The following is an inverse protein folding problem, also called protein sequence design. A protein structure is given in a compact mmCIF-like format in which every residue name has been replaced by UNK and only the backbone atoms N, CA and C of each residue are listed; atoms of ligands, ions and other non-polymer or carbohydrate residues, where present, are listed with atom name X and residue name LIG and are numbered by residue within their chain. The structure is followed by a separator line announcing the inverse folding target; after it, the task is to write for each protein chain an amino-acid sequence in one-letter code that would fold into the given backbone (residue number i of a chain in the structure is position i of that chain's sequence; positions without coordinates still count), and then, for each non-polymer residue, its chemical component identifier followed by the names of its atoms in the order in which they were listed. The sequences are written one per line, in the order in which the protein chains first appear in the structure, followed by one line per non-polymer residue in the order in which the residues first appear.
data_IF_807153371938
#
_entry.id   IF_807153371938
#
_cell.length_a   1.000
_cell.length_b   1.000
_cell.length_c   1.000
_cell.angle_alpha   90.00
_cell.angle_beta   90.00
_cell.angle_gamma   90.00
#
_symmetry.space_group_name_H-M   'P 1'
#
loop_
_entity.id
_entity.type
_entity.pdbx_description
1 polymer ?
#
# COMPACT_ATOMS: atom_id res chain seq x y z
N UNK A 1 1.68 9.24 11.23
CA UNK A 1 1.69 8.31 11.98
C UNK A 1 2.67 8.37 13.04
N UNK A 2 4.08 8.49 12.60
CA UNK A 2 5.34 9.04 13.56
C UNK A 2 5.41 9.84 14.73
N UNK A 3 4.81 11.21 14.54
CA UNK A 3 4.37 11.71 15.58
C UNK A 3 3.39 11.10 16.94
N UNK A 4 2.26 10.75 16.36
CA UNK A 4 1.11 10.09 16.99
C UNK A 4 1.94 8.89 17.73
N UNK A 5 3.01 8.13 16.90
CA UNK A 5 3.37 6.87 17.93
C UNK A 5 4.33 7.07 18.63
N UNK A 6 4.67 8.44 18.09
CA UNK A 6 5.80 9.19 19.45
C UNK A 6 5.08 9.09 20.92
N UNK A 7 3.73 9.97 20.78
CA UNK A 7 2.95 10.44 21.65
C UNK A 7 2.24 9.25 22.43
N UNK A 8 1.95 8.36 22.09
CA UNK A 8 1.58 7.38 22.33
C UNK A 8 2.45 5.74 23.25
N UNK A 9 3.80 6.48 23.31
CA UNK A 9 4.72 5.42 24.48
C UNK A 9 4.68 4.36 23.20
N UNK A 10 4.50 4.10 22.27
CA UNK A 10 4.50 3.11 21.36
C UNK A 10 6.19 2.79 21.03
N UNK A 11 6.89 3.61 20.84
CA UNK A 11 8.46 3.85 20.81
C UNK A 11 9.23 4.27 22.17
N UNK A 12 9.94 3.92 22.62
CA UNK A 12 10.79 4.59 23.39
C UNK A 12 11.37 6.02 22.84
N UNK A 13 10.69 7.21 23.58
CA UNK A 13 11.27 8.48 22.94
C UNK A 13 12.72 8.76 23.08
N UNK A 14 13.76 8.09 23.80
CA UNK A 14 14.99 8.38 23.85
C UNK A 14 15.96 7.30 22.80
N UNK A 15 14.86 6.45 22.26
CA UNK A 15 15.51 5.98 21.06
C UNK A 15 14.98 6.74 19.85
N UNK A 16 14.91 8.07 19.62
CA UNK A 16 14.10 8.54 18.45
C UNK A 16 14.75 9.60 18.20
N UNK A 17 16.05 10.00 17.19
CA UNK A 17 16.46 11.05 17.17
C UNK A 17 16.54 11.62 15.33
N UNK A 18 16.72 13.07 15.66
CA UNK A 18 16.77 13.75 13.64
C UNK A 18 17.27 12.60 12.96
N UNK A 19 18.19 11.68 13.37
CA UNK A 19 18.74 10.17 11.91
C UNK A 19 17.44 9.77 12.07
N UNK A 20 16.78 9.15 13.50
CA UNK A 20 16.38 7.61 13.00
C UNK A 20 15.07 8.39 12.22
N UNK A 21 14.18 9.17 12.36
CA UNK A 21 13.29 9.89 11.58
C UNK A 21 13.83 10.31 10.11
N UNK A 22 15.17 11.04 9.97
CA UNK A 22 15.35 11.18 8.68
C UNK A 22 15.46 9.43 7.95
N UNK A 23 16.34 8.58 8.16
CA UNK A 23 16.00 7.64 8.04
C UNK A 23 15.15 6.73 7.38
N UNK A 24 13.58 7.16 8.37
CA UNK A 24 12.64 6.38 8.26
C UNK A 24 11.77 7.35 7.34
N UNK A 25 11.99 8.51 7.15
CA UNK A 25 10.94 9.44 6.17
C UNK A 25 11.65 8.91 4.66
N UNK A 26 13.35 9.26 4.80
CA UNK A 26 13.75 8.62 3.15
C UNK A 26 14.19 7.78 2.58
N UNK A 27 13.61 6.72 3.75
CA UNK A 27 13.42 5.34 2.97
C UNK A 27 12.57 4.82 1.96
N UNK A 28 13.41 5.02 0.44
CA UNK A 28 12.98 5.07 -1.03
C UNK A 28 11.30 4.14 -1.52
N UNK A 29 11.31 2.66 -0.65
CA UNK A 29 10.66 2.25 -1.41
C UNK A 29 9.40 2.47 -0.21
N UNK A 30 9.10 3.29 0.29
CA UNK A 30 7.76 3.24 0.98
C UNK A 30 7.20 5.24 0.61
N UNK A 31 8.13 5.73 -0.17
CA UNK A 31 8.20 7.46 -0.35
C UNK A 31 6.67 8.00 -1.69
N UNK A 32 6.82 7.01 -1.93
CA UNK A 32 5.34 7.17 -3.41
C UNK A 32 3.88 6.67 -3.39
N UNK A 33 4.62 5.68 -3.34
CA UNK A 33 3.09 4.54 -3.11
C UNK A 33 3.11 3.59 -2.44
N UNK A 34 4.70 3.11 -1.49
CA UNK A 34 4.53 1.68 -0.80
C UNK A 34 3.54 1.92 0.28
N UNK A 35 4.11 0.58 0.53
CA UNK A 35 3.09 0.31 2.39
C UNK A 35 3.16 1.24 3.11
N UNK A 36 2.13 1.79 3.57
CA UNK A 36 1.98 2.41 5.09
C UNK A 36 2.66 2.22 6.27
N UNK A 37 4.35 2.36 6.40
CA UNK A 37 4.95 1.66 7.55
C UNK A 37 5.34 2.17 8.86
N UNK A 38 5.08 1.61 9.76
CA UNK A 38 5.60 2.46 10.92
C UNK A 38 6.55 2.31 11.73
N UNK A 39 6.67 3.14 12.62
CA UNK A 39 8.07 3.49 12.84
C UNK A 39 8.64 2.10 13.90
N UNK A 40 7.68 1.30 14.64
CA UNK A 40 8.24 0.14 15.16
C UNK A 40 8.35 -0.92 14.28
N UNK A 41 8.19 -0.83 12.58
CA UNK A 41 8.01 -1.65 11.77
C UNK A 41 9.75 -1.79 10.80
N UNK A 42 9.53 -0.52 11.00
CA UNK A 42 10.97 -0.34 9.86
C UNK A 42 12.30 0.45 10.71
N UNK A 43 12.11 1.51 11.64
CA UNK A 43 13.11 1.68 12.67
C UNK A 43 14.03 0.33 12.95
N UNK A 44 13.68 -0.91 13.80
CA UNK A 44 14.29 -1.64 14.48
C UNK A 44 15.51 -2.36 13.35
N UNK A 45 14.84 -2.50 12.03
CA UNK A 45 15.25 -3.05 10.62
C UNK A 45 16.41 -2.64 10.07
N UNK A 46 16.43 -1.10 10.10
CA UNK A 46 17.68 -0.12 9.80
C UNK A 46 18.68 0.04 10.57
N UNK A 47 18.40 -0.21 12.11
CA UNK A 47 19.33 -0.20 13.66
C UNK A 47 19.93 -1.31 13.23
N UNK A 48 19.53 -2.41 13.33
CA UNK A 48 20.05 -3.89 13.51
C UNK A 48 20.87 -4.18 12.14
N UNK A 49 22.36 -5.01 12.23
CA UNK A 49 23.09 -5.37 11.16
C UNK A 49 22.29 -5.88 10.08
N UNK A 50 22.11 -4.87 8.74
CA UNK A 50 21.47 -5.77 7.55
C UNK A 50 22.09 -7.02 7.31
N UNK A 51 21.46 -8.19 7.08
CA UNK A 51 22.03 -9.13 6.24
C UNK A 51 21.62 -9.72 4.93
N UNK A 52 22.40 -8.99 4.03
CA UNK A 52 21.41 -9.45 2.42
C UNK A 52 21.88 -11.38 2.36
N UNK A 53 20.87 -11.93 2.37
CA UNK A 53 20.92 -13.16 1.77
C UNK A 53 20.66 -13.31 0.07
N UNK A 54 21.17 -14.15 -0.37
CA UNK A 54 20.83 -14.53 -1.78
C UNK A 54 20.20 -14.97 -2.32
N UNK A 55 19.06 -15.65 -1.28
CA UNK A 55 17.86 -15.59 -1.43
C UNK A 55 16.73 -14.69 -1.50
N UNK A 56 17.20 -13.46 -0.69
CA UNK A 56 16.57 -12.25 -0.45
C UNK A 56 16.74 -11.39 -2.34
N UNK A 57 18.05 -11.48 -2.41
CA UNK A 57 18.20 -10.95 -3.53
C UNK A 57 17.44 -11.31 -4.74
N UNK A 58 17.19 -12.73 -5.06
CA UNK A 58 16.57 -13.61 -5.89
C UNK A 58 15.08 -13.25 -6.04
N UNK A 59 14.37 -13.78 -5.15
CA UNK A 59 12.98 -13.38 -4.56
C UNK A 59 13.11 -11.92 -5.05
N UNK A 60 13.60 -11.00 -4.48
CA UNK A 60 12.87 -9.38 -4.48
C UNK A 60 13.16 -9.34 -5.98
N UNK A 61 14.15 -9.74 -6.91
CA UNK A 61 14.46 -9.34 -8.29
C UNK A 61 13.30 -10.00 -9.20
N UNK A 62 12.78 -10.66 -8.74
CA UNK A 62 11.21 -11.40 -9.18
C UNK A 62 10.11 -11.01 -9.00
N UNK A 63 10.39 -10.06 -8.07
CA UNK A 63 9.11 -9.61 -7.55
C UNK A 63 8.95 -8.36 -7.94
N UNK A 64 10.25 -7.55 -7.98
CA UNK A 64 10.61 -6.41 -8.77
C UNK A 64 10.17 -6.43 -10.16
N UNK A 65 10.58 -7.58 -10.84
CA UNK A 65 10.26 -7.76 -12.68
C UNK A 65 8.90 -8.16 -12.38
N UNK A 66 7.94 -8.87 -11.66
CA UNK A 66 6.33 -9.25 -11.67
C UNK A 66 5.52 -7.60 -12.06
N UNK A 67 6.05 -6.77 -10.55
CA UNK A 67 5.90 -5.38 -9.94
C UNK A 67 6.01 -4.47 -11.75
N UNK A 68 7.17 -4.70 -12.45
CA UNK A 68 7.07 -3.74 -13.37
C UNK A 68 6.50 -4.74 -14.49
N UNK A 69 6.45 -5.79 -14.64
CA UNK A 69 5.18 -6.27 -15.73
C UNK A 69 3.82 -5.87 -15.55
N UNK A 70 3.45 -5.80 -14.37
CA UNK A 70 2.19 -5.39 -14.00
C UNK A 70 1.98 -3.73 -14.43
N UNK A 71 2.79 -3.17 -13.98
CA UNK A 71 3.03 -1.47 -14.60
C UNK A 71 3.06 -1.32 -15.67
N UNK A 72 3.77 -1.56 -16.30
CA UNK A 72 4.30 -1.27 -18.08
C UNK A 72 3.09 -2.17 -18.56
N UNK A 73 3.21 -2.97 -18.27
CA UNK A 73 2.27 -4.24 -19.96
C UNK A 73 0.29 -4.42 -19.51
N UNK A 74 0.57 -4.30 -18.76
CA UNK A 74 -0.92 -4.40 -18.19
C UNK A 74 -1.35 -3.04 -17.48
N UNK A 75 -0.95 -2.42 -16.94
CA UNK A 75 -2.05 -0.82 -16.53
C UNK A 75 -1.39 0.59 -17.32
N UNK A 76 -0.18 0.30 -17.95
CA UNK A 76 -0.01 1.86 -18.92
C UNK A 76 -0.90 1.26 -20.45
N UNK A 77 -1.14 0.20 -20.71
CA UNK A 77 -1.43 -0.24 -22.15
C UNK A 77 -2.90 -0.43 -21.71
N UNK A 78 -3.43 -0.58 -20.65
CA UNK A 78 -5.42 -0.59 -20.41
C UNK A 78 -5.62 1.21 -20.01
N UNK A 79 -4.57 1.63 -19.67
CA UNK A 79 -4.38 3.35 -19.73
C UNK A 79 -4.26 3.85 -20.77
N UNK A 80 -3.91 3.72 -21.89
CA UNK A 80 -3.80 4.01 -23.45
C UNK A 80 -5.10 4.18 -23.72
N UNK A 81 -5.82 2.44 -23.59
CA UNK A 81 -6.91 2.39 -24.00
C UNK A 81 -8.38 3.21 -23.28
N UNK A 82 -8.34 3.38 -22.01
CA UNK A 82 -9.21 4.24 -21.48
C UNK A 82 -9.44 5.23 -20.74
N UNK A 83 -8.14 6.09 -20.95
CA UNK A 83 -8.49 7.29 -20.71
C UNK A 83 -8.73 8.60 -21.76
N UNK A 84 -8.13 8.27 -22.81
CA UNK A 84 -9.40 8.98 -23.76
C UNK A 84 -10.64 8.59 -23.59
N UNK A 85 -11.55 7.87 -23.40
CA UNK A 85 -12.71 7.37 -23.13
C UNK A 85 -13.25 8.09 -21.92
N UNK A 86 -12.37 8.52 -20.74
CA UNK A 86 -12.93 9.30 -19.66
C UNK A 86 -12.76 10.70 -19.75
N UNK A 87 -11.69 11.20 -20.87
CA UNK A 87 -11.29 12.76 -20.91
C UNK A 87 -12.34 13.19 -21.88
N UNK A 88 -13.19 12.16 -23.05
CA UNK A 88 -13.91 12.90 -24.03
C UNK A 88 -15.14 11.44 -24.03
N UNK A 89 -15.55 11.10 -23.26
CA UNK A 89 -17.21 9.85 -23.28
C UNK A 89 -17.78 10.06 -24.68
N UNK A 90 -18.26 11.18 -25.17
CA UNK A 90 -19.09 11.57 -26.35
C UNK A 90 -18.69 11.18 -27.43
N UNK A 91 -17.47 11.36 -27.83
CA UNK A 91 -16.54 10.73 -29.02
C UNK A 91 -16.11 9.41 -28.82
N UNK A 92 -17.07 8.74 -28.28
CA UNK A 92 -16.83 6.88 -28.20
C UNK A 92 -18.00 6.55 -28.27
N UNK A 93 -18.24 5.41 -28.52
CA UNK A 93 -19.39 4.16 -28.84
C UNK A 93 -19.68 3.66 -27.15
N UNK A 94 -21.00 3.27 -26.84
CA UNK A 94 -21.25 3.09 -25.35
C UNK A 94 -20.85 1.73 -24.72
N UNK A 95 -20.33 0.91 -25.93
CA UNK A 95 -19.90 -0.28 -26.02
C UNK A 95 -18.28 -0.21 -25.48
N UNK A 96 -17.51 0.91 -26.30
CA UNK A 96 -16.35 1.44 -25.37
C UNK A 96 -16.17 1.78 -23.85
N UNK A 97 -17.34 2.78 -24.04
CA UNK A 97 -17.56 3.06 -22.40
C UNK A 97 -17.90 2.23 -21.25
N UNK A 98 -18.88 1.29 -21.78
CA UNK A 98 -18.96 -0.03 -21.02
C UNK A 98 -17.32 -0.88 -20.89
N UNK A 99 -16.46 -0.55 -21.95
CA UNK A 99 -15.85 -1.64 -21.87
C UNK A 99 -14.48 -1.05 -21.05
N UNK A 100 -14.55 0.32 -20.76
CA UNK A 100 -13.72 1.30 -20.19
C UNK A 100 -14.24 1.26 -18.50
N UNK A 101 -15.58 0.93 -18.21
CA UNK A 101 -15.74 0.80 -16.65
C UNK A 101 -15.55 -0.67 -15.99
N UNK A 102 -15.17 -1.89 -16.92
CA UNK A 102 -14.74 -3.22 -16.69
C UNK A 102 -12.97 -2.79 -16.33
N UNK A 103 -12.68 -2.09 -17.62
CA UNK A 103 -11.08 -2.44 -17.51
C UNK A 103 -10.46 -1.32 -16.18
N UNK A 104 -11.01 -0.43 -15.60
CA UNK A 104 -10.79 0.49 -14.91
C UNK A 104 -10.19 -0.12 -13.57
N UNK A 105 -11.19 -0.85 -13.02
CA UNK A 105 -10.41 -1.35 -12.21
C UNK A 105 -9.70 -2.67 -11.90
N UNK A 106 -9.35 -2.66 -13.01
CA UNK A 106 -7.90 -3.76 -13.23
C UNK A 106 -6.89 -3.14 -13.42
N UNK A 107 -6.74 -1.59 -14.40
CA UNK A 107 -5.87 -0.75 -14.49
C UNK A 107 -5.02 -0.30 -12.86
N UNK A 108 -6.07 0.73 -12.24
CA UNK A 108 -6.16 0.87 -10.91
C UNK A 108 -5.40 -0.57 -9.90
N UNK A 109 -5.91 -1.85 -10.00
CA UNK A 109 -5.01 -3.06 -9.31
C UNK A 109 -3.38 -3.18 -9.76
N UNK A 110 -3.31 -3.59 -10.85
CA UNK A 110 -2.15 -3.63 -11.51
C UNK A 110 -1.37 -2.22 -11.46
N UNK A 111 -1.74 -0.75 -11.70
CA UNK A 111 -0.87 0.32 -11.51
C UNK A 111 -0.62 -0.27 -9.90
N UNK A 112 -1.12 0.31 -9.10
CA UNK A 112 -0.96 0.03 -7.75
C UNK A 112 -0.46 -1.10 -7.08
N UNK A 113 -0.70 -2.15 -7.35
CA UNK A 113 0.23 -3.64 -7.21
C UNK A 113 1.15 -3.42 -7.77
N UNK A 114 1.52 -3.23 -9.08
CA UNK A 114 2.73 -3.49 -9.63
C UNK A 114 3.85 -2.33 -8.66
N UNK A 115 3.43 -1.40 -8.43
CA UNK A 115 4.16 -0.06 -8.07
C UNK A 115 4.68 -0.86 -6.57
N UNK A 116 3.73 -1.42 -5.56
CA UNK A 116 4.05 -1.82 -4.73
C UNK A 116 4.40 -3.20 -4.63
N UNK A 117 4.70 -4.22 -5.45
CA UNK A 117 5.54 -4.89 -5.54
C UNK A 117 6.61 -4.68 -6.04
N UNK A 118 7.09 -3.53 -7.03
CA UNK A 118 8.73 -3.20 -6.75
C UNK A 118 9.12 -2.72 -5.78
N UNK A 119 8.23 -1.73 -5.01
CA UNK A 119 8.98 -1.12 -3.70
C UNK A 119 9.38 -2.73 -2.27
N UNK A 120 8.22 -3.74 -2.83
CA UNK A 120 8.78 -4.80 -1.68
C UNK A 120 9.86 -5.57 -2.34
N UNK A 121 10.04 -5.99 -3.43
CA UNK A 121 10.93 -6.29 -4.40
C UNK A 121 12.39 -5.45 -4.30
N UNK A 122 12.30 -4.11 -4.12
CA UNK A 122 13.69 -3.27 -3.87
C UNK A 122 13.90 -3.35 -2.27
N UNK A 123 13.09 -3.40 -1.44
CA UNK A 123 13.39 -3.59 -0.15
C UNK A 123 14.15 -5.00 0.28
N UNK A 124 13.15 -6.13 -0.08
CA UNK A 124 14.09 -7.31 -0.73
C UNK A 124 15.39 -7.22 -0.61
N UNK A 125 15.38 -7.04 -1.51
CA UNK A 125 16.83 -6.95 -2.23
C UNK A 125 18.11 -6.54 -1.64
N UNK A 126 17.56 -5.33 -0.54
CA UNK A 126 18.70 -4.48 0.80
C UNK A 126 18.52 -5.36 2.14
N UNK A 127 17.48 -6.61 2.34
CA UNK A 127 17.38 -7.13 3.62
C UNK A 127 16.46 -6.31 4.41
N UNK A 128 15.43 -5.38 3.95
CA UNK A 128 14.45 -5.23 4.95
C UNK A 128 12.82 -6.06 4.01
N UNK A 129 12.28 -5.96 5.36
CA UNK A 129 10.79 -6.67 4.78
C UNK A 129 9.85 -5.68 4.86
N UNK A 130 9.17 -5.53 3.95
CA UNK A 130 7.79 -4.72 3.93
C UNK A 130 6.58 -5.53 4.12
N UNK A 131 5.54 -4.86 4.91
CA UNK A 131 3.97 -5.59 4.96
C UNK A 131 3.52 -5.52 3.48
N UNK A 132 2.42 -6.65 2.81
CA UNK A 132 2.17 -6.77 2.04
C UNK A 132 1.02 -5.73 1.86
N UNK A 133 0.29 -4.92 0.73
CA UNK A 133 -0.72 -4.25 0.54
C UNK A 133 -1.75 -5.31 -0.50
N UNK A 134 -1.61 -5.75 -1.02
CA UNK A 134 -2.82 -6.60 -1.87
C UNK A 134 -2.33 -8.23 -1.52
N UNK A 135 -3.67 -8.84 -1.43
CA UNK A 135 -4.05 -10.06 -0.97
C UNK A 135 -5.01 -10.79 -1.85
N UNK A 136 -4.85 -10.94 -3.46
CA UNK A 136 -5.70 -11.29 -4.22
C UNK A 136 -7.26 -10.81 -3.76
N UNK A 137 -7.14 -9.36 -3.97
CA UNK A 137 -8.69 -8.73 -3.70
C UNK A 137 -10.03 -8.98 -4.31
N UNK A 138 -9.63 -9.33 -6.09
CA UNK A 138 -10.65 -9.15 -6.72
C UNK A 138 -11.21 -10.60 -6.72
N UNK A 139 -10.49 -11.67 -6.22
CA UNK A 139 -10.92 -13.18 -5.92
C UNK A 139 -11.52 -13.69 -4.46
N UNK A 140 -12.18 -12.57 -3.96
CA UNK A 140 -12.78 -12.76 -2.54
C UNK A 140 -14.09 -12.79 -2.89
N UNK A 141 -15.00 -12.95 -1.79
CA UNK A 141 -16.39 -13.56 -1.85
C UNK A 141 -17.75 -12.11 -1.48
N UNK A 142 -16.41 -11.59 -0.84
CA UNK A 142 -17.57 -10.22 0.14
C UNK A 142 -16.65 -8.73 -0.47
N UNK A 143 -17.49 -7.97 -0.17
CA UNK A 143 -17.17 -6.69 -0.05
C UNK A 143 -16.08 -6.40 1.31
N UNK A 144 -16.31 -6.78 2.25
CA UNK A 144 -15.75 -6.70 3.47
C UNK A 144 -14.15 -7.47 3.25
N UNK A 145 -14.04 -8.92 2.88
CA UNK A 145 -13.03 -9.46 2.38
C UNK A 145 -12.15 -8.68 1.35
N UNK A 146 -12.93 -8.03 0.36
CA UNK A 146 -12.05 -6.97 -0.55
C UNK A 146 -11.49 -6.21 -0.04
N UNK A 147 -12.22 -5.19 0.86
CA UNK A 147 -11.16 -4.32 1.64
C UNK A 147 -10.16 -4.52 2.83
N UNK A 148 -10.22 -5.69 2.98
CA UNK A 148 -9.48 -6.89 4.13
C UNK A 148 -7.91 -7.20 3.21
N UNK A 149 -8.41 -7.03 1.91
CA UNK A 149 -7.36 -7.96 1.00
C UNK A 149 -6.54 -6.50 0.03
N UNK A 150 -7.39 -5.49 0.00
CA UNK A 150 -6.74 -4.01 -0.63
C UNK A 150 -6.48 -3.12 0.10
N UNK A 151 -5.06 -2.54 -0.38
CA UNK A 151 -4.35 -1.52 0.31
C UNK A 151 -4.52 -1.57 1.70
N UNK A 152 -3.95 -2.93 2.74
CA UNK A 152 -4.13 -3.57 3.66
C UNK A 152 -3.17 -2.99 5.11
N UNK A 153 -2.25 -1.89 4.18
CA UNK A 153 -1.77 -1.16 5.44
C UNK A 153 -2.24 0.42 5.90
N UNK A 154 -3.23 0.84 4.48
CA UNK A 154 -3.73 2.09 4.64
C UNK A 154 -5.09 1.61 5.78
N UNK A 155 -5.63 0.41 5.15
CA UNK A 155 -6.51 -0.25 5.87
C UNK A 155 -6.41 -0.20 7.90
N UNK A 156 -5.41 -0.39 8.16
CA UNK A 156 -4.48 -0.60 9.05
C UNK A 156 -4.22 0.81 9.80
N UNK A 157 -4.03 1.41 8.71
CA UNK A 157 -3.53 2.85 9.65
C UNK A 157 -4.89 3.83 9.76
N UNK A 158 -6.16 4.08 8.79
CA UNK A 158 -7.09 3.97 9.38
C UNK A 158 -7.99 3.80 10.82
N UNK A 159 -7.94 2.34 10.76
CA UNK A 159 -8.37 1.80 12.18
C UNK A 159 -7.62 1.86 13.24
N UNK A 160 -6.11 2.62 12.96
CA UNK A 160 -5.17 2.54 14.75
C UNK A 160 -5.28 3.77 14.78
N UNK A 161 -5.53 4.83 13.63
CA UNK A 161 -5.11 6.12 13.76
C UNK A 161 -6.41 7.37 14.03
N UNK A 162 -7.36 6.62 12.88
CA UNK A 162 -8.68 7.37 12.75
C UNK A 162 -10.08 6.31 13.90
N UNK A 163 -10.32 5.20 13.39
CA UNK A 163 -11.39 4.85 13.56
C UNK A 163 -11.16 4.28 15.48
N UNK A 164 -10.01 3.48 16.06
CA UNK A 164 -9.97 3.66 17.45
C UNK A 164 -10.12 4.84 18.34
N UNK A 165 -9.36 6.03 17.54
CA UNK A 165 -9.19 7.38 18.95
C UNK A 165 -10.63 7.75 19.07
N UNK A 166 -11.05 7.55 17.92
CA UNK A 166 -12.42 7.96 17.97
C UNK A 166 -13.69 7.33 18.42
N UNK A 167 -13.13 6.16 19.17
CA UNK A 167 -13.93 5.42 20.44
C UNK A 167 -14.07 3.66 19.66
N UNK A 168 -13.78 3.44 18.59
CA UNK A 168 -13.83 2.33 17.94
C UNK A 168 -15.15 2.08 17.97
N UNK A 169 -15.49 0.40 18.12
CA UNK A 169 -16.71 -0.04 18.49
C UNK A 169 -17.33 -0.20 19.81
N UNK A 170 -16.60 0.70 20.54
CA UNK A 170 -16.61 -0.24 21.99
C UNK A 170 -18.02 1.05 22.59
N UNK A 171 -18.12 1.76 21.99
CA UNK A 171 -19.26 3.03 22.57
C UNK A 171 -20.36 3.05 21.89
N UNK A 172 -21.33 2.05 21.44
CA UNK A 172 -22.29 1.19 20.82
C UNK A 172 -22.66 1.85 19.36
N UNK A 173 -23.54 1.30 18.96
CA UNK A 173 -23.74 1.20 17.04
C UNK A 173 -23.92 2.49 16.82
N UNK A 174 -24.57 3.35 17.92
CA UNK A 174 -24.46 5.18 16.75
C UNK A 174 -23.03 5.62 16.62
N UNK A 175 -22.48 5.41 17.33
CA UNK A 175 -20.86 6.27 17.46
C UNK A 175 -20.13 5.12 16.53
N UNK A 176 -20.31 3.73 16.32
CA UNK A 176 -19.78 3.10 15.42
C UNK A 176 -20.05 3.72 13.95
N UNK A 177 -21.45 3.62 13.30
CA UNK A 177 -21.33 4.45 12.52
C UNK A 177 -21.31 5.50 12.29
N UNK A 178 -21.17 6.40 12.72
CA UNK A 178 -20.45 7.87 13.09
C UNK A 178 -19.14 7.49 12.71
N UNK A 179 -18.60 6.45 13.31
CA UNK A 179 -17.12 6.24 12.77
C UNK A 179 -16.51 5.92 11.86
N UNK A 180 -17.19 5.01 11.43
CA UNK A 180 -17.08 4.33 9.64
C UNK A 180 -17.78 5.19 8.23
N UNK A 181 -18.44 6.28 8.65
CA UNK A 181 -18.73 7.54 7.54
C UNK A 181 -17.44 8.47 8.07
#
# INVERSE_FOLDING_TARGET
AAVVDTNKKIFDRNSINFYSISEFILFFPQLIAGPILRLNELLPQLKNKITIKRENVKFGLILFSVGFVKKIFFADNIGIFIDPIFENPEAFSSVSILKSFILFPLQIYFDFSGYVDMALGSSMIIGIELPINFNKPYLTGSITQFWRNWHITLSRWFKDYIFIPLGGSKKGKFITSRNLI
#
